data_IF_835463163364
#
_entry.id   IF_835463163364
#
_cell.length_a   1.000
_cell.length_b   1.000
_cell.length_c   1.000
_cell.angle_alpha   90.00
_cell.angle_beta   90.00
_cell.angle_gamma   90.00
#
_symmetry.space_group_name_H-M   'P 1'
#
loop_
_entity.id
_entity.type
_entity.pdbx_description
1 polymer ?
#
# COMPACT_ATOMS: atom_id res chain seq x y z
N UNK A 1 -25.11 -26.11 46.95
CA UNK A 1 -24.40 -25.58 45.43
C UNK A 1 -25.18 -26.21 44.13
N UNK A 2 -25.83 -25.28 43.91
CA UNK A 2 -26.52 -25.54 42.19
C UNK A 2 -25.67 -26.37 41.50
N UNK A 3 -26.02 -28.40 41.24
CA UNK A 3 -25.25 -29.00 40.35
C UNK A 3 -25.45 -28.33 38.53
N UNK A 4 -24.88 -27.71 38.48
CA UNK A 4 -24.41 -27.48 36.68
C UNK A 4 -25.14 -28.54 35.98
N UNK A 5 -26.35 -28.62 35.22
CA UNK A 5 -26.39 -29.50 34.10
C UNK A 5 -25.86 -30.14 33.11
N UNK A 6 -25.31 -31.12 33.50
CA UNK A 6 -24.62 -31.38 32.43
C UNK A 6 -24.49 -31.14 31.15
N UNK A 7 -25.62 -30.96 30.85
CA UNK A 7 -26.31 -30.38 29.52
C UNK A 7 -26.16 -28.82 29.67
N UNK A 8 -26.18 -27.97 30.36
CA UNK A 8 -26.34 -26.72 30.72
C UNK A 8 -25.05 -26.33 29.96
N UNK A 9 -23.71 -27.25 30.72
CA UNK A 9 -22.26 -27.22 30.57
C UNK A 9 -22.41 -27.54 29.29
N UNK A 10 -22.38 -28.35 28.20
CA UNK A 10 -22.48 -28.78 26.47
C UNK A 10 -22.87 -27.69 26.05
N UNK A 11 -24.45 -26.82 26.46
CA UNK A 11 -24.73 -26.20 25.54
C UNK A 11 -24.14 -24.97 25.35
N UNK A 12 -23.43 -24.37 26.38
CA UNK A 12 -22.56 -23.34 26.57
C UNK A 12 -21.67 -23.72 25.64
N UNK A 13 -20.77 -25.03 26.13
CA UNK A 13 -19.38 -24.95 25.21
C UNK A 13 -20.04 -25.19 23.48
N UNK A 14 -20.95 -25.62 23.40
CA UNK A 14 -21.21 -25.44 21.94
C UNK A 14 -21.34 -24.16 21.49
N UNK A 15 -21.88 -23.09 22.00
CA UNK A 15 -22.61 -21.93 22.00
C UNK A 15 -20.97 -21.11 21.71
N UNK A 16 -20.72 -21.35 22.76
CA UNK A 16 -19.07 -20.96 22.75
C UNK A 16 -18.17 -21.04 21.78
N UNK A 17 -17.94 -22.34 21.00
CA UNK A 17 -17.51 -22.74 19.95
C UNK A 17 -18.04 -22.27 19.00
N UNK A 18 -19.24 -21.47 18.41
CA UNK A 18 -19.90 -21.26 17.26
C UNK A 18 -19.55 -19.90 17.15
N UNK A 19 -19.93 -19.36 18.60
CA UNK A 19 -19.78 -17.34 18.44
C UNK A 19 -18.10 -17.16 17.88
N UNK A 20 -17.21 -18.30 18.53
CA UNK A 20 -14.98 -18.35 18.39
C UNK A 20 -15.21 -18.18 16.82
N UNK A 21 -16.00 -19.34 16.00
CA UNK A 21 -15.64 -19.79 14.47
C UNK A 21 -16.28 -18.43 13.91
N UNK A 22 -17.57 -17.76 13.97
CA UNK A 22 -18.22 -16.46 13.40
C UNK A 22 -17.02 -15.71 13.39
N UNK A 23 -16.17 -15.70 14.80
CA UNK A 23 -15.31 -14.52 15.25
C UNK A 23 -14.68 -14.48 13.90
N UNK A 24 -14.06 -15.70 13.96
CA UNK A 24 -12.46 -16.10 13.33
C UNK A 24 -12.76 -16.11 11.96
N UNK A 25 -14.44 -16.43 11.32
CA UNK A 25 -14.32 -16.35 10.10
C UNK A 25 -14.56 -14.56 9.33
N UNK A 26 -15.02 -13.96 10.71
CA UNK A 26 -15.25 -12.46 10.18
C UNK A 26 -14.31 -11.70 10.00
N UNK A 27 -13.23 -11.73 10.96
CA UNK A 27 -11.96 -11.38 10.94
C UNK A 27 -11.12 -11.70 9.43
N UNK A 28 -11.30 -12.94 9.35
CA UNK A 28 -10.52 -13.70 7.94
C UNK A 28 -11.02 -12.97 6.93
N UNK A 29 -12.54 -12.34 6.52
CA UNK A 29 -13.29 -11.80 5.75
C UNK A 29 -12.97 -10.34 5.42
N UNK A 30 -12.35 -10.05 6.85
CA UNK A 30 -12.07 -8.37 6.95
C UNK A 30 -10.60 -8.24 6.26
N UNK A 31 -9.78 -8.99 6.31
CA UNK A 31 -8.63 -9.14 6.27
C UNK A 31 -8.56 -9.32 5.18
N UNK A 32 -9.12 -10.25 4.56
CA UNK A 32 -9.05 -10.57 3.05
C UNK A 32 -9.57 -9.45 1.98
N UNK A 33 -10.88 -8.53 2.98
CA UNK A 33 -11.11 -7.49 1.89
C UNK A 33 -10.37 -6.15 2.31
N UNK A 34 -9.49 -6.30 3.04
CA UNK A 34 -8.20 -5.19 3.40
C UNK A 34 -7.32 -5.04 2.32
N UNK A 35 -6.52 -6.88 2.30
CA UNK A 35 -5.73 -6.93 1.26
C UNK A 35 -5.94 -6.96 -0.38
N UNK A 36 -7.31 -7.05 -0.58
CA UNK A 36 -8.04 -6.93 -1.72
C UNK A 36 -7.83 -5.27 -1.87
N UNK A 37 -8.52 -4.52 -1.35
CA UNK A 37 -8.32 -2.96 -1.40
C UNK A 37 -6.98 -2.81 -1.96
N UNK A 38 -5.82 -2.80 -0.70
CA UNK A 38 -4.39 -2.67 -1.03
C UNK A 38 -3.90 -3.02 -2.44
N UNK A 39 -4.15 -4.20 -2.54
CA UNK A 39 -3.79 -4.78 -3.81
C UNK A 39 -4.28 -3.92 -4.94
N UNK A 40 -5.43 -3.22 -4.82
CA UNK A 40 -6.26 -2.80 -6.28
C UNK A 40 -5.63 -1.11 -6.35
N UNK A 41 -5.25 -0.64 -5.10
CA UNK A 41 -4.69 0.59 -4.55
C UNK A 41 -3.28 0.78 -5.27
N UNK A 42 -2.73 -0.53 -5.03
CA UNK A 42 -1.29 -0.71 -5.25
C UNK A 42 -1.38 -0.77 -6.93
N UNK A 43 -2.01 -1.68 -7.64
CA UNK A 43 -2.14 -1.59 -9.16
C UNK A 43 -2.88 -0.51 -9.66
N UNK A 44 -3.76 0.45 -8.96
CA UNK A 44 -3.74 2.01 -9.43
C UNK A 44 -2.31 2.62 -9.37
N UNK A 45 -1.82 2.76 -8.56
CA UNK A 45 -0.47 3.65 -7.99
C UNK A 45 0.74 3.24 -8.74
N UNK A 46 1.04 1.55 -9.26
CA UNK A 46 1.89 1.36 -10.31
C UNK A 46 1.54 1.12 -11.96
N UNK A 47 -0.20 1.45 -12.40
CA UNK A 47 -0.67 1.68 -13.58
C UNK A 47 -0.19 3.36 -14.16
N UNK A 48 0.25 3.73 -13.23
CA UNK A 48 0.96 5.20 -13.64
C UNK A 48 1.94 4.71 -14.53
N UNK A 49 1.92 4.94 -15.80
CA UNK A 49 2.98 4.54 -16.92
C UNK A 49 4.24 5.25 -16.57
N UNK A 50 5.22 4.64 -16.38
CA UNK A 50 6.61 4.99 -15.83
C UNK A 50 7.03 6.92 -15.43
N UNK A 51 7.03 7.46 -14.11
CA UNK A 51 7.04 8.56 -14.47
C UNK A 51 8.00 9.15 -15.37
N UNK A 52 8.86 8.10 -15.59
CA UNK A 52 9.65 8.40 -16.69
C UNK A 52 9.52 8.66 -17.98
N UNK A 53 8.68 8.09 -18.62
CA UNK A 53 8.70 8.13 -20.05
C UNK A 53 6.96 8.99 -20.09
N UNK A 54 6.51 9.60 -19.19
CA UNK A 54 5.21 10.86 -19.40
C UNK A 54 6.62 11.74 -19.36
N UNK A 55 7.63 11.96 -18.50
CA UNK A 55 8.25 12.66 -18.36
C UNK A 55 8.94 12.71 -19.60
N UNK A 56 9.55 11.65 -19.73
CA UNK A 56 10.61 11.87 -21.52
C UNK A 56 9.31 12.77 -22.61
N UNK A 57 8.04 12.38 -22.73
CA UNK A 57 7.25 12.55 -23.65
C UNK A 57 6.68 13.86 -23.25
N UNK A 58 6.93 14.56 -22.23
CA UNK A 58 6.05 15.92 -22.25
C UNK A 58 7.82 16.99 -22.39
N UNK A 59 8.99 16.43 -21.67
CA UNK A 59 10.20 17.15 -22.21
C UNK A 59 10.77 17.17 -23.68
N UNK A 60 10.03 16.43 -24.38
CA UNK A 60 10.49 16.05 -25.86
C UNK A 60 9.18 17.00 -26.35
N UNK A 61 8.34 17.30 -26.04
CA UNK A 61 7.35 18.33 -26.47
C UNK A 61 7.54 19.68 -25.95
N UNK A 62 8.49 20.19 -25.02
CA UNK A 62 8.58 21.47 -24.42
C UNK A 62 9.69 21.90 -25.24
N UNK A 63 10.77 20.84 -25.62
CA UNK A 63 11.47 21.00 -26.60
C UNK A 63 11.64 21.72 -28.12
N UNK A 64 10.36 21.21 -28.41
CA UNK A 64 9.97 21.38 -29.97
C UNK A 64 9.01 22.72 -29.77
N UNK A 65 8.40 23.35 -28.93
CA UNK A 65 7.28 24.12 -28.98
C UNK A 65 7.59 25.48 -28.00
N UNK A 66 8.72 25.49 -27.25
CA UNK A 66 8.87 27.17 -26.49
C UNK A 66 10.18 27.22 -27.06
N UNK A 67 9.95 28.66 -26.77
CA UNK A 67 11.39 29.32 -27.67
C UNK A 67 12.59 29.59 -25.94
N UNK A 68 13.74 29.24 -26.50
CA UNK A 68 15.09 29.19 -25.66
C UNK A 68 14.95 29.58 -24.22
N UNK A 69 14.65 30.29 -23.79
CA UNK A 69 14.45 30.80 -22.11
C UNK A 69 13.44 30.16 -21.63
N UNK A 70 12.18 30.22 -21.73
CA UNK A 70 11.23 29.49 -21.67
C UNK A 70 11.29 27.82 -21.48
N UNK A 71 12.07 27.39 -22.34
CA UNK A 71 12.31 25.77 -22.49
C UNK A 71 13.05 25.45 -21.67
N UNK A 72 14.08 26.27 -21.23
CA UNK A 72 15.45 26.34 -20.53
C UNK A 72 14.87 26.16 -18.80
N UNK A 73 14.12 26.97 -18.89
CA UNK A 73 13.27 27.28 -17.25
C UNK A 73 12.64 25.97 -17.26
N UNK A 74 11.80 25.60 -18.02
CA UNK A 74 10.98 24.29 -17.46
C UNK A 74 11.51 23.16 -17.57
N UNK A 75 12.58 22.90 -18.86
CA UNK A 75 13.40 21.67 -18.29
C UNK A 75 13.98 21.91 -16.73
N UNK A 76 15.33 22.52 -16.72
CA UNK A 76 15.74 22.96 -15.56
C UNK A 76 14.87 22.33 -14.07
N UNK A 77 13.38 22.70 -13.93
CA UNK A 77 12.31 22.69 -13.21
C UNK A 77 11.38 21.01 -13.50
N UNK A 78 11.98 20.72 -14.39
CA UNK A 78 11.88 18.86 -14.17
C UNK A 78 13.04 18.29 -14.07
N UNK A 79 13.95 18.33 -14.46
CA UNK A 79 15.19 18.08 -14.21
C UNK A 79 15.28 18.27 -12.26
N UNK A 80 14.99 18.95 -11.88
CA UNK A 80 15.09 19.19 -9.95
C UNK A 80 13.91 18.14 -10.12
N UNK A 81 12.69 18.30 -10.40
CA UNK A 81 11.49 17.68 -10.02
C UNK A 81 11.94 15.81 -9.96
N UNK A 82 12.99 15.51 -11.11
CA UNK A 82 13.11 14.08 -11.33
C UNK A 82 14.23 13.46 -10.35
N UNK A 83 14.89 14.86 -9.76
CA UNK A 83 16.00 14.46 -8.64
C UNK A 83 15.49 14.44 -7.43
N UNK A 84 14.12 15.41 -6.97
CA UNK A 84 13.75 15.08 -5.85
C UNK A 84 12.68 13.76 -5.86
N UNK A 85 11.88 13.53 -6.41
CA UNK A 85 11.34 12.28 -6.89
C UNK A 85 12.17 10.74 -6.68
N UNK A 86 13.35 10.87 -7.12
CA UNK A 86 14.57 9.87 -6.82
C UNK A 86 14.87 10.07 -4.96
N UNK A 87 15.46 10.99 -4.95
CA UNK A 87 15.41 11.28 -3.35
C UNK A 87 14.37 10.79 -2.41
N UNK A 88 13.14 10.95 -2.68
CA UNK A 88 11.73 10.63 -2.17
C UNK A 88 12.05 8.99 -2.01
N UNK A 89 12.40 8.60 -3.09
CA UNK A 89 12.52 7.00 -3.33
C UNK A 89 13.18 6.23 -2.48
N UNK A 90 14.30 6.88 -2.54
CA UNK A 90 15.42 6.41 -2.24
C UNK A 90 15.51 6.22 -0.27
N UNK A 91 14.56 7.10 0.33
CA UNK A 91 14.10 7.22 1.35
C UNK A 91 13.43 6.43 1.89
N UNK A 92 12.26 6.07 1.01
CA UNK A 92 11.38 5.42 1.14
C UNK A 92 11.87 4.06 1.41
N UNK A 93 12.54 3.56 0.49
CA UNK A 93 12.93 2.53 0.77
C UNK A 93 14.13 1.86 1.85
N UNK A 94 15.11 3.18 2.04
CA UNK A 94 15.56 2.73 3.65
C UNK A 94 14.86 2.36 4.81
N UNK A 95 13.56 3.56 4.16
CA UNK A 95 12.65 3.12 5.73
C UNK A 95 11.82 1.90 5.55
N UNK A 96 11.77 1.39 4.54
CA UNK A 96 10.87 0.03 3.57
C UNK A 96 12.03 -0.93 4.62
N UNK A 97 13.39 -1.21 3.76
CA UNK A 97 14.27 -2.08 4.23
C UNK A 97 14.30 -1.97 5.81
N UNK A 98 14.16 -0.77 6.70
CA UNK A 98 14.20 -0.64 7.86
C UNK A 98 13.41 -1.56 8.43
N UNK A 99 11.93 -1.05 8.54
CA UNK A 99 10.57 -1.83 8.87
C UNK A 99 11.48 -3.48 8.47
N UNK A 100 10.91 -3.59 7.31
CA UNK A 100 11.37 -5.01 6.86
C UNK A 100 12.08 -5.92 8.13
N UNK A 101 13.35 -5.30 8.10
CA UNK A 101 14.60 -5.80 8.99
C UNK A 101 14.28 -6.08 10.31
N UNK A 102 13.54 -4.71 10.93
CA UNK A 102 12.80 -5.16 12.57
C UNK A 102 11.96 -6.16 12.31
N UNK A 103 11.12 -6.28 11.19
CA UNK A 103 10.41 -7.41 11.25
C UNK A 103 10.61 -8.76 11.22
N UNK A 104 12.04 -8.90 10.88
CA UNK A 104 12.65 -10.53 11.10
C UNK A 104 13.02 -10.69 12.39
N UNK A 105 13.36 -9.72 13.55
CA UNK A 105 14.18 -9.97 14.84
C UNK A 105 13.37 -10.08 15.30
N UNK A 106 11.74 -10.00 15.48
CA UNK A 106 10.72 -10.57 16.19
C UNK A 106 10.11 -11.66 15.41
#
# INVERSE_FOLDING_TARGET
>A
MKETNIADWWENYLETKRQENELKNRIKSDLEAKAEFYKQYLARCYKVQPLSEKHRDIIGKLEHNFDGKANQALIRRFEKNQSDLTEINNLYMDIYENIKLKSWFW
#
